data_IF_405127389456
#
_entry.id   IF_405127389456
#
_cell.length_a   1.000
_cell.length_b   1.000
_cell.length_c   1.000
_cell.angle_alpha   90.00
_cell.angle_beta   90.00
_cell.angle_gamma   90.00
#
_symmetry.space_group_name_H-M   'P 1'
#
loop_
_entity.id
_entity.type
_entity.pdbx_description
1 polymer ?
#
# COMPACT_ATOMS: atom_id res chain seq x y z
N UNK A 1 -22.16 -24.95 13.36
CA UNK A 1 -22.50 -24.35 15.19
C UNK A 1 -21.40 -24.37 15.98
N UNK A 2 -20.87 -23.05 16.11
CA UNK A 2 -19.80 -22.96 16.62
C UNK A 2 -20.33 -22.86 18.23
N UNK A 3 -20.11 -23.59 19.08
CA UNK A 3 -20.74 -23.72 20.86
C UNK A 3 -19.80 -22.76 21.74
N UNK A 4 -19.52 -21.62 22.14
CA UNK A 4 -18.46 -19.95 22.76
C UNK A 4 -19.93 -20.79 24.30
N UNK A 5 -18.88 -21.43 25.05
CA UNK A 5 -19.38 -22.00 27.13
C UNK A 5 -18.79 -20.53 27.46
N UNK A 6 -19.87 -19.99 27.93
CA UNK A 6 -18.82 -18.95 29.49
C UNK A 6 -19.50 -19.43 30.87
N UNK A 7 -18.26 -19.69 31.54
CA UNK A 7 -18.71 -20.24 32.72
C UNK A 7 -18.45 -19.31 33.24
N UNK A 8 -19.57 -19.12 34.43
CA UNK A 8 -19.96 -18.39 35.40
C UNK A 8 -19.30 -18.87 36.81
N UNK A 9 -19.42 -18.33 38.26
CA UNK A 9 -18.91 -19.21 39.48
C UNK A 9 -20.06 -20.54 39.45
N UNK A 10 -21.25 -20.54 39.18
CA UNK A 10 -22.24 -21.31 39.02
C UNK A 10 -23.22 -21.40 37.95
N UNK A 11 -22.46 -21.65 36.94
CA UNK A 11 -23.42 -22.22 35.46
C UNK A 11 -22.25 -21.74 34.87
N UNK A 12 -23.13 -22.41 33.60
CA UNK A 12 -22.52 -22.67 32.11
C UNK A 12 -23.53 -21.75 31.21
N UNK A 13 -23.15 -20.84 30.68
CA UNK A 13 -23.94 -19.93 29.17
C UNK A 13 -23.69 -20.41 28.12
N UNK A 14 -24.34 -21.36 27.11
CA UNK A 14 -23.75 -21.32 25.45
C UNK A 14 -24.47 -20.39 24.91
N UNK A 15 -23.60 -20.04 23.73
CA UNK A 15 -24.55 -19.02 22.68
C UNK A 15 -23.99 -20.16 21.41
N UNK A 16 -24.71 -19.79 20.54
CA UNK A 16 -25.38 -21.18 19.48
C UNK A 16 -25.25 -19.78 18.18
N UNK A 17 -23.89 -20.02 17.39
CA UNK A 17 -23.31 -18.88 16.22
C UNK A 17 -24.06 -20.14 14.94
N UNK A 18 -24.66 -19.51 14.19
CA UNK A 18 -25.10 -20.11 12.39
C UNK A 18 -23.32 -19.36 11.71
N UNK A 19 -22.70 -20.65 11.90
CA UNK A 19 -21.22 -19.96 11.04
C UNK A 19 -21.58 -19.49 9.18
N UNK A 20 -22.71 -20.21 9.15
CA UNK A 20 -23.30 -19.86 7.78
C UNK A 20 -23.68 -18.61 6.83
N UNK A 21 -23.48 -17.74 7.98
CA UNK A 21 -23.77 -16.18 7.96
C UNK A 21 -23.15 -15.59 8.51
N UNK A 22 -21.93 -15.29 8.79
CA UNK A 22 -20.83 -14.79 10.35
C UNK A 22 -19.97 -14.56 9.21
N UNK A 23 -19.34 -13.64 8.56
CA UNK A 23 -18.07 -13.05 8.10
C UNK A 23 -16.96 -12.69 8.95
N UNK A 24 -15.94 -13.25 9.19
CA UNK A 24 -14.94 -12.66 9.67
C UNK A 24 -14.01 -11.85 9.35
N UNK A 25 -13.92 -10.47 9.86
CA UNK A 25 -13.29 -9.30 9.80
C UNK A 25 -12.06 -9.54 10.26
N UNK A 26 -11.02 -9.50 9.85
CA UNK A 26 -9.48 -9.99 10.57
C UNK A 26 -9.05 -8.33 10.48
N UNK A 27 -9.54 -7.08 9.54
CA UNK A 27 -8.63 -5.96 9.96
C UNK A 27 -8.78 -5.20 10.88
N UNK A 28 -7.70 -4.24 11.05
CA UNK A 28 -8.39 -3.16 12.36
C UNK A 28 -9.23 -2.34 11.96
N UNK A 29 -9.80 -1.91 12.91
CA UNK A 29 -10.98 -1.16 12.96
C UNK A 29 -10.50 0.29 12.64
N UNK A 30 -11.15 1.06 11.88
CA UNK A 30 -11.01 2.82 11.67
C UNK A 30 -10.85 2.85 12.72
N UNK A 31 -10.15 4.19 13.20
CA UNK A 31 -9.84 5.36 14.56
C UNK A 31 -10.95 5.71 14.20
N UNK A 32 -11.65 5.63 15.68
CA UNK A 32 -12.82 6.36 16.50
C UNK A 32 -14.21 5.35 16.14
N UNK A 33 -14.14 4.41 15.28
CA UNK A 33 -15.31 3.67 15.25
C UNK A 33 -15.64 2.47 16.71
N UNK A 34 -17.18 2.86 17.24
CA UNK A 34 -17.81 2.15 18.30
C UNK A 34 -17.93 0.54 18.03
N UNK A 35 -17.88 0.23 16.98
CA UNK A 35 -17.90 -1.45 16.52
C UNK A 35 -17.17 -2.55 17.60
N UNK A 36 -17.56 -3.34 18.32
CA UNK A 36 -16.83 -3.89 18.88
C UNK A 36 -16.68 -5.43 17.46
N UNK A 37 -15.48 -5.67 17.37
CA UNK A 37 -14.87 -6.87 16.36
C UNK A 37 -13.77 -7.15 17.63
N UNK A 38 -14.15 -8.66 17.60
CA UNK A 38 -13.24 -9.57 18.90
C UNK A 38 -12.15 -9.92 17.46
N UNK A 39 -12.01 -10.05 16.57
CA UNK A 39 -11.51 -10.72 15.42
C UNK A 39 -10.32 -9.70 14.44
N UNK A 40 -10.78 -8.05 14.91
CA UNK A 40 -9.71 -7.23 14.67
C UNK A 40 -8.16 -7.32 14.97
N UNK A 41 -7.53 -6.52 13.89
CA UNK A 41 -6.09 -6.97 14.04
C UNK A 41 -5.75 -7.68 14.02
N UNK A 42 -6.13 -8.69 13.97
CA UNK A 42 -6.00 -10.69 14.34
C UNK A 42 -5.02 -10.88 12.61
N UNK A 43 -5.16 -10.26 11.48
CA UNK A 43 -4.45 -10.28 10.20
C UNK A 43 -2.74 -10.57 10.51
N UNK A 44 -2.18 -10.78 9.08
CA UNK A 44 -0.79 -11.04 9.35
C UNK A 44 -0.32 -10.52 7.97
N UNK A 45 -0.54 -9.39 7.57
CA UNK A 45 -0.58 -8.32 6.75
C UNK A 45 1.09 -7.56 7.33
N UNK A 46 1.71 -7.39 6.14
CA UNK A 46 3.06 -6.82 7.03
C UNK A 46 2.96 -5.18 6.63
N UNK A 47 2.50 -5.13 8.14
CA UNK A 47 2.05 -3.48 8.82
C UNK A 47 2.89 -2.61 8.04
N UNK A 48 4.22 -2.68 7.46
CA UNK A 48 5.14 -1.57 7.14
C UNK A 48 5.02 -0.93 5.65
N UNK A 49 4.92 -1.87 5.32
CA UNK A 49 4.22 -1.56 3.59
C UNK A 49 2.69 -1.90 3.35
N UNK A 50 2.14 -2.72 4.02
CA UNK A 50 1.03 -3.24 3.55
C UNK A 50 -0.61 -2.83 4.56
N UNK A 51 -1.55 -2.66 3.92
CA UNK A 51 -2.88 -2.67 4.79
C UNK A 51 -3.94 -3.88 4.68
N UNK A 52 -4.19 -3.70 5.33
CA UNK A 52 -5.85 -4.72 5.35
C UNK A 52 -7.12 -4.67 4.36
N UNK A 53 -7.51 -5.39 4.26
CA UNK A 53 -9.05 -5.16 3.33
C UNK A 53 -9.86 -6.38 3.44
N UNK A 54 -10.65 -6.48 4.14
CA UNK A 54 -11.47 -7.49 4.31
C UNK A 54 -12.30 -7.79 3.31
N UNK A 55 -12.39 -9.30 3.19
CA UNK A 55 -13.38 -9.92 1.79
C UNK A 55 -14.27 -10.11 2.79
N UNK A 56 -16.13 -9.90 2.22
CA UNK A 56 -16.73 -10.62 2.73
C UNK A 56 -17.90 -11.31 2.21
N UNK A 57 -18.78 -12.01 2.56
CA UNK A 57 -19.23 -13.37 1.69
C UNK A 57 -18.14 -14.72 1.53
N UNK A 58 -17.51 -14.78 2.72
CA UNK A 58 -16.68 -15.89 2.43
C UNK A 58 -16.93 -17.24 3.78
N UNK A 59 -17.83 -16.68 4.55
CA UNK A 59 -18.40 -17.19 5.69
C UNK A 59 -17.12 -17.52 6.70
N UNK A 60 -17.24 -17.95 7.77
CA UNK A 60 -16.24 -18.35 9.02
C UNK A 60 -15.36 -18.73 8.52
N UNK A 61 -14.37 -18.37 8.01
CA UNK A 61 -13.04 -18.99 7.82
C UNK A 61 -12.04 -17.53 7.73
N UNK A 62 -10.47 -17.95 8.15
CA UNK A 62 -9.47 -17.16 8.48
C UNK A 62 -9.22 -17.02 6.56
N UNK A 63 -8.17 -15.73 6.94
CA UNK A 63 -7.17 -15.44 5.68
C UNK A 63 -8.62 -14.83 4.77
N UNK A 64 -9.83 -14.45 5.06
CA UNK A 64 -10.95 -13.82 4.28
C UNK A 64 -10.50 -12.19 3.81
N UNK A 65 -9.08 -11.79 3.59
CA UNK A 65 -8.61 -10.32 3.54
C UNK A 65 -7.95 -10.36 2.33
N UNK A 66 -7.40 -9.25 2.35
CA UNK A 66 -6.29 -8.99 0.98
C UNK A 66 -5.42 -8.62 1.58
N UNK A 67 -3.88 -7.81 1.46
CA UNK A 67 -3.12 -7.34 1.93
C UNK A 67 -2.90 -6.25 0.48
N UNK A 68 -3.52 -5.03 0.92
CA UNK A 68 -2.93 -4.04 -0.20
C UNK A 68 -1.61 -3.05 -0.01
N UNK A 69 -1.15 -2.09 -0.67
CA UNK A 69 -0.23 -1.75 -0.26
C UNK A 69 -0.48 -0.53 0.34
N UNK A 70 0.33 0.07 1.23
CA UNK A 70 -0.20 1.35 1.83
C UNK A 70 0.32 2.66 0.83
N UNK A 71 0.27 3.74 1.35
CA UNK A 71 0.13 4.44 0.56
C UNK A 71 1.91 4.98 0.31
N UNK A 72 2.13 5.69 -0.23
CA UNK A 72 3.56 5.87 -1.06
C UNK A 72 4.64 4.17 -0.99
N UNK A 73 3.61 3.06 -1.28
CA UNK A 73 4.25 1.54 -1.75
C UNK A 73 3.14 1.11 -2.89
N UNK A 74 4.30 -0.10 -3.79
CA UNK A 74 3.47 -0.68 -5.07
C UNK A 74 3.65 -1.82 -4.86
N UNK A 75 3.20 -2.30 -5.61
CA UNK A 75 3.01 -3.95 -5.72
C UNK A 75 4.57 -4.60 -6.59
N UNK A 76 4.94 -5.15 -5.81
CA UNK A 76 6.26 -5.30 -7.08
C UNK A 76 6.32 -5.93 -8.28
N UNK A 77 4.93 -6.81 -8.53
CA UNK A 77 4.63 -7.30 -9.69
C UNK A 77 3.70 -6.47 -10.71
N UNK A 78 4.01 -5.51 -11.08
CA UNK A 78 3.41 -3.98 -11.60
C UNK A 78 2.33 -4.84 -13.10
N UNK A 79 2.62 -5.82 -13.83
CA UNK A 79 1.97 -6.85 -14.60
C UNK A 79 1.24 -7.79 -14.37
N UNK A 80 0.46 -8.06 -13.05
CA UNK A 80 -0.12 -8.82 -12.37
C UNK A 80 -1.61 -8.07 -12.24
N UNK A 81 -2.41 -8.81 -12.71
CA UNK A 81 -4.07 -8.35 -12.66
C UNK A 81 -4.54 -8.33 -11.16
N UNK A 82 -3.84 -8.86 -10.58
CA UNK A 82 -4.21 -8.60 -8.74
C UNK A 82 -3.36 -8.34 -8.25
N UNK A 83 -2.59 -6.71 -7.82
CA UNK A 83 -1.75 -6.22 -7.32
C UNK A 83 -2.15 -5.92 -5.55
N UNK A 84 -1.89 -7.36 -5.27
CA UNK A 84 -2.92 -7.45 -3.74
C UNK A 84 -2.00 -8.75 -2.97
N UNK A 85 -1.68 -8.96 -2.06
CA UNK A 85 -1.56 -10.50 -1.16
C UNK A 85 -2.72 -11.41 -0.48
N UNK A 86 -3.58 -12.68 -1.15
CA UNK A 86 -3.85 -13.38 -0.42
C UNK A 86 -4.15 -13.33 0.86
N UNK A 87 -5.03 -13.23 1.51
CA UNK A 87 -5.02 -13.56 3.17
C UNK A 87 -4.69 -15.12 3.33
N UNK A 88 -5.38 -15.78 2.79
CA UNK A 88 -5.40 -16.89 2.51
C UNK A 88 -3.90 -17.53 2.71
N UNK A 89 -2.66 -16.83 1.69
CA UNK A 89 -1.76 -17.55 1.32
C UNK A 89 -1.17 -16.56 2.81
N UNK A 90 -1.60 -15.40 3.07
CA UNK A 90 -0.21 -15.66 3.98
C UNK A 90 -0.10 -16.26 5.27
N UNK A 91 -2.09 -16.52 5.46
CA UNK A 91 -2.28 -16.86 7.07
C UNK A 91 -1.25 -18.72 6.67
N UNK A 92 -0.95 -19.16 5.75
CA UNK A 92 -0.96 -20.81 5.41
C UNK A 92 0.84 -20.52 5.84
N UNK A 93 1.03 -19.56 4.75
CA UNK A 93 2.80 -19.47 5.32
C UNK A 93 3.01 -18.83 6.99
N UNK A 94 2.30 -17.82 7.49
CA UNK A 94 2.63 -17.88 8.66
C UNK A 94 2.54 -18.75 9.37
N UNK A 95 1.29 -19.98 8.97
CA UNK A 95 0.97 -21.22 10.27
C UNK A 95 2.24 -21.97 9.81
N UNK A 96 2.93 -21.90 8.87
CA UNK A 96 4.52 -23.08 8.85
C UNK A 96 5.45 -22.68 9.40
N UNK A 97 5.31 -20.77 9.59
CA UNK A 97 6.73 -20.38 10.33
C UNK A 97 5.99 -20.96 12.23
N UNK A 98 4.95 -20.68 12.37
CA UNK A 98 4.87 -21.01 13.69
C UNK A 98 4.87 -22.61 13.89
N UNK A 99 4.65 -23.54 12.92
CA UNK A 99 5.59 -24.79 13.40
C UNK A 99 6.87 -24.61 13.21
N UNK A 100 7.98 -23.99 13.01
CA UNK A 100 9.11 -24.12 12.81
C UNK A 100 9.28 -24.72 11.57
N UNK A 101 8.46 -24.60 10.37
CA UNK A 101 8.70 -25.45 8.80
C UNK A 101 9.49 -24.14 8.08
N UNK A 102 10.04 -24.29 7.03
CA UNK A 102 10.18 -23.43 5.61
C UNK A 102 9.04 -22.75 5.95
N UNK A 103 8.64 -20.95 5.85
CA UNK A 103 8.09 -20.15 5.54
C UNK A 103 8.59 -19.04 4.80
N UNK A 104 7.74 -19.11 3.45
CA UNK A 104 8.10 -17.52 2.97
C UNK A 104 7.77 -16.27 3.35
N UNK A 105 6.86 -17.05 4.71
CA UNK A 105 6.85 -15.23 5.56
C UNK A 105 7.97 -14.83 6.22
N UNK A 106 8.60 -15.39 6.74
CA UNK A 106 10.24 -15.50 7.41
C UNK A 106 10.94 -14.81 6.71
N UNK A 107 10.92 -14.20 5.22
CA UNK A 107 11.77 -13.73 4.49
C UNK A 107 11.86 -12.22 4.21
N UNK A 108 12.87 -11.73 4.53
CA UNK A 108 12.78 -9.96 4.12
C UNK A 108 12.12 -9.76 2.97
N UNK A 109 11.43 -8.94 2.60
CA UNK A 109 11.24 -8.49 1.07
C UNK A 109 9.56 -8.95 0.50
N UNK A 110 9.45 -10.68 1.04
CA UNK A 110 8.55 -10.95 0.68
C UNK A 110 6.96 -10.59 1.46
N UNK A 111 5.53 -10.52 0.71
CA UNK A 111 4.86 -10.42 1.25
C UNK A 111 4.54 -8.42 1.69
N UNK A 112 5.85 -7.78 1.16
CA UNK A 112 5.99 -6.53 1.26
C UNK A 112 6.32 -5.74 -0.31
N UNK A 113 5.28 -4.21 0.13
CA UNK A 113 5.35 -3.65 -0.99
C UNK A 113 6.72 -2.66 -1.15
N UNK A 114 6.84 -2.61 -2.48
CA UNK A 114 8.31 -1.25 -2.71
C UNK A 114 7.92 -0.21 -2.26
N UNK A 115 8.83 0.83 -1.74
CA UNK A 115 8.17 2.21 -1.83
C UNK A 115 8.37 3.04 -2.78
N UNK A 116 7.51 4.21 -3.29
CA UNK A 116 7.47 4.91 -4.50
C UNK A 116 8.61 5.52 -4.65
N UNK A 117 9.05 6.22 -5.64
CA UNK A 117 9.92 7.19 -5.73
C UNK A 117 9.94 8.32 -4.86
N UNK A 118 10.81 9.03 -4.34
CA UNK A 118 10.65 10.17 -3.56
C UNK A 118 9.71 11.61 -3.67
N UNK A 119 8.65 11.80 -3.01
CA UNK A 119 7.93 12.90 -3.58
C UNK A 119 6.44 12.17 -4.08
N UNK A 120 6.21 11.04 -4.24
CA UNK A 120 5.03 10.35 -4.70
C UNK A 120 4.25 9.42 -3.66
N UNK A 121 3.03 10.15 -3.55
CA UNK A 121 2.09 9.64 -2.79
C UNK A 121 1.49 8.20 -3.17
N UNK A 122 1.35 8.29 -4.57
CA UNK A 122 0.82 6.80 -5.18
C UNK A 122 1.42 6.76 -6.63
N UNK A 123 2.02 5.15 -6.50
CA UNK A 123 2.76 5.24 -7.92
C UNK A 123 2.33 3.69 -8.21
N UNK A 124 2.31 3.37 -9.67
CA UNK A 124 2.46 1.74 -9.90
C UNK A 124 3.27 1.34 -10.22
N UNK A 125 4.38 1.90 -10.24
CA UNK A 125 6.01 1.21 -10.38
C UNK A 125 6.74 2.24 -10.15
N UNK A 126 8.06 2.20 -10.08
CA UNK A 126 9.48 3.18 -9.77
C UNK A 126 9.75 3.89 -10.55
N UNK A 127 8.56 4.66 -11.45
CA UNK A 127 8.51 5.79 -12.07
C UNK A 127 8.39 6.74 -11.31
N UNK A 128 8.86 8.22 -11.52
CA UNK A 128 9.20 9.28 -11.31
C UNK A 128 7.61 9.66 -11.35
N UNK A 129 7.18 10.52 -10.09
CA UNK A 129 6.00 10.74 -10.80
C UNK A 129 6.14 12.50 -10.68
N UNK A 130 7.02 13.03 -9.83
CA UNK A 130 7.41 14.25 -9.81
C UNK A 130 8.74 14.25 -10.93
N UNK A 131 9.34 15.18 -11.70
CA UNK A 131 10.13 16.12 -12.27
C UNK A 131 11.66 15.55 -11.14
N UNK A 132 12.43 14.59 -11.32
CA UNK A 132 13.40 14.67 -10.15
C UNK A 132 13.88 15.97 -10.67
N UNK A 133 14.08 16.89 -9.56
CA UNK A 133 14.66 18.23 -10.02
C UNK A 133 16.25 17.97 -9.94
N UNK A 134 16.81 17.79 -10.88
CA UNK A 134 17.81 17.53 -10.81
C UNK A 134 18.61 19.13 -11.22
N UNK A 135 20.21 19.36 -10.21
CA UNK A 135 20.22 20.76 -10.27
C UNK A 135 20.89 21.21 -11.63
N UNK A 136 21.56 19.92 -11.98
CA UNK A 136 21.87 20.01 -13.30
C UNK A 136 20.91 20.32 -14.34
N UNK A 137 20.09 19.63 -14.86
CA UNK A 137 19.08 20.06 -15.62
C UNK A 137 18.45 21.57 -15.19
N UNK A 138 18.43 21.80 -13.53
CA UNK A 138 18.21 23.54 -13.47
C UNK A 138 18.89 24.13 -14.03
N UNK A 139 19.98 24.01 -13.85
CA UNK A 139 21.12 25.21 -14.04
C UNK A 139 21.27 25.02 -15.50
N UNK A 140 21.18 24.21 -15.85
CA UNK A 140 21.10 24.25 -17.72
C UNK A 140 19.79 25.07 -18.26
N UNK A 141 18.79 25.02 -17.75
CA UNK A 141 17.46 25.45 -18.05
C UNK A 141 17.68 27.08 -17.89
N UNK A 142 18.29 27.34 -16.82
CA UNK A 142 18.81 28.83 -16.21
C UNK A 142 19.56 29.32 -16.84
N UNK A 143 21.08 28.92 -17.57
CA UNK A 143 21.85 29.09 -18.33
C UNK A 143 20.86 29.36 -19.58
N UNK A 144 20.31 28.43 -20.68
CA UNK A 144 19.95 28.59 -21.69
C UNK A 144 18.92 29.90 -21.53
N UNK A 145 18.02 30.05 -20.74
CA UNK A 145 17.53 31.77 -20.49
C UNK A 145 18.07 32.44 -20.72
N UNK A 146 19.28 32.48 -19.60
CA UNK A 146 20.26 33.72 -19.44
C UNK A 146 20.53 34.05 -21.15
N UNK A 147 21.13 33.23 -21.74
CA UNK A 147 21.54 33.26 -23.21
C UNK A 147 20.77 33.67 -24.06
N UNK A 148 19.40 33.36 -24.12
CA UNK A 148 18.69 33.87 -24.91
C UNK A 148 18.08 35.26 -24.46
N UNK A 149 18.29 35.53 -23.09
CA UNK A 149 18.03 37.37 -22.68
C UNK A 149 18.94 38.02 -22.92
N UNK A 150 20.58 37.26 -22.81
CA UNK A 150 21.58 38.46 -23.75
C UNK A 150 21.14 38.50 -25.30
N UNK A 151 20.63 37.73 -25.98
CA UNK A 151 20.34 37.74 -27.28
C UNK A 151 19.96 38.39 -27.88
N UNK A 152 18.45 38.81 -27.53
CA UNK A 152 17.57 39.36 -27.56
C UNK A 152 17.67 41.12 -27.62
N UNK A 153 18.32 42.21 -26.69
CA UNK A 153 18.51 43.00 -27.08
C UNK A 153 19.83 43.43 -28.64
N UNK A 154 20.74 42.22 -28.38
CA UNK A 154 21.58 42.23 -29.44
C UNK A 154 20.98 42.43 -31.14
N UNK A 155 20.19 41.44 -30.94
CA UNK A 155 19.37 41.41 -32.26
C UNK A 155 18.37 42.69 -32.07
N UNK A 156 18.30 43.06 -31.29
CA UNK A 156 17.13 44.03 -31.06
C UNK A 156 17.74 45.60 -31.89
N UNK A 157 19.17 45.60 -31.21
CA UNK A 157 19.52 46.70 -31.70
C UNK A 157 20.34 46.73 -33.14
N UNK A 158 20.31 45.27 -33.62
CA UNK A 158 20.84 44.99 -34.89
C UNK A 158 19.61 45.28 -35.88
N UNK A 159 18.70 45.31 -35.37
CA UNK A 159 17.01 45.08 -36.31
C UNK A 159 16.82 46.87 -36.09
N UNK A 160 17.14 47.25 -35.14
CA UNK A 160 17.03 48.86 -35.25
C UNK A 160 17.79 49.72 -36.20
N UNK A 161 19.03 49.19 -36.35
CA UNK A 161 20.13 50.16 -37.22
C UNK A 161 19.97 49.33 -38.40
N UNK A 162 19.88 48.57 -39.25
CA UNK A 162 19.78 48.38 -40.06
C UNK A 162 18.41 47.91 -41.31
N UNK A 163 17.28 48.31 -39.99
CA UNK A 163 16.16 48.55 -40.55
C UNK A 163 15.46 49.58 -41.00
N UNK A 164 16.33 50.94 -41.00
CA UNK A 164 16.25 52.19 -41.22
C UNK A 164 17.03 52.75 -42.65
N UNK A 165 17.11 51.26 -43.67
CA UNK A 165 18.09 51.96 -44.83
C UNK A 165 16.47 51.34 -45.54
#
# INVERSE_FOLDING_TARGET
MFHVHLTIETGTSGIDIDLRRVDIDQCPLPLGSSQLNIFAASDKCKQRTTECVAIPGLGFRRGSYRCICKRGFYFPDTKSVGRYYNGTVIEEEYEKLMLGEFSQYAIEGVFECLPCAEGCEYCENDSPCVVSLNWLMRTAILILECCVIACLPVVILFTWKYGNV
#
